data_IF_289619705999
#
_entry.id   IF_289619705999
#
_cell.length_a   1.000
_cell.length_b   1.000
_cell.length_c   1.000
_cell.angle_alpha   90.00
_cell.angle_beta   90.00
_cell.angle_gamma   90.00
#
_symmetry.space_group_name_H-M   'P 1'
#
loop_
_entity.id
_entity.type
_entity.pdbx_description
1 polymer ?
#
# COMPACT_ATOMS: atom_id res chain seq x y z
N UNK A 1 -16.61 18.76 42.15
CA UNK A 1 -15.69 19.26 41.68
C UNK A 1 -14.48 18.08 41.38
N UNK A 2 -15.02 17.62 40.09
CA UNK A 2 -13.69 16.68 40.00
C UNK A 2 -12.90 17.26 38.24
N UNK A 3 -11.49 16.92 39.07
CA UNK A 3 -10.59 17.09 38.35
C UNK A 3 -9.37 16.16 38.56
N UNK A 4 -9.87 14.93 38.02
CA UNK A 4 -9.06 13.84 37.65
C UNK A 4 -8.79 13.60 36.69
N UNK A 5 -8.40 14.26 35.41
CA UNK A 5 -8.00 14.20 33.71
C UNK A 5 -6.61 14.89 33.27
N UNK A 6 -5.78 15.09 34.12
CA UNK A 6 -4.60 15.74 33.21
C UNK A 6 -3.51 14.89 33.15
N UNK A 7 -3.71 13.40 33.27
CA UNK A 7 -2.71 12.50 33.09
C UNK A 7 -2.59 11.72 31.65
N UNK A 8 -2.52 12.21 30.21
CA UNK A 8 -2.11 11.39 29.40
C UNK A 8 -2.16 11.88 28.22
N UNK A 9 -1.27 12.60 27.55
CA UNK A 9 -0.69 12.97 26.45
C UNK A 9 0.38 13.65 26.37
N UNK A 10 1.66 12.79 26.04
CA UNK A 10 2.50 13.65 25.73
C UNK A 10 3.74 12.12 25.43
N UNK A 11 2.97 10.63 24.55
CA UNK A 11 4.21 9.94 23.71
C UNK A 11 3.23 10.08 22.68
N UNK A 12 3.98 11.01 21.89
CA UNK A 12 3.45 10.84 20.23
C UNK A 12 4.83 9.65 20.01
N UNK A 13 3.73 8.31 19.48
CA UNK A 13 4.10 7.21 19.00
C UNK A 13 4.53 7.58 17.70
N UNK A 14 6.29 7.14 17.85
CA UNK A 14 7.07 7.55 17.24
C UNK A 14 6.91 6.25 16.11
N UNK A 15 6.20 5.79 14.73
CA UNK A 15 6.41 4.79 14.65
C UNK A 15 7.70 4.95 13.80
N UNK A 16 8.24 4.00 13.74
CA UNK A 16 9.50 3.59 12.49
C UNK A 16 9.53 2.66 11.75
N UNK A 17 10.46 2.25 10.62
CA UNK A 17 10.58 1.21 9.57
C UNK A 17 8.99 0.79 9.53
N UNK A 18 8.75 -0.57 9.35
CA UNK A 18 7.45 -1.67 8.79
C UNK A 18 6.24 -1.10 9.45
N UNK A 19 5.96 -0.79 11.12
CA UNK A 19 5.19 -0.49 11.81
C UNK A 19 4.12 0.90 11.36
N UNK A 20 5.13 1.87 10.19
CA UNK A 20 3.86 3.03 9.61
C UNK A 20 3.02 2.28 8.50
N UNK A 21 3.19 1.08 8.45
CA UNK A 21 2.41 0.69 7.34
C UNK A 21 1.59 0.03 7.56
N UNK A 22 1.48 -0.47 9.00
CA UNK A 22 -0.02 -1.13 9.85
C UNK A 22 -0.60 0.41 10.49
N UNK A 23 -0.19 1.44 10.83
CA UNK A 23 -0.66 2.60 11.37
C UNK A 23 -1.69 3.02 10.53
N UNK A 24 -0.88 3.41 9.00
CA UNK A 24 -1.48 4.11 7.89
C UNK A 24 -2.18 3.41 7.30
N UNK A 25 -2.37 1.83 7.56
CA UNK A 25 -3.51 0.55 7.18
C UNK A 25 -4.61 1.23 8.19
N UNK A 26 -4.67 0.80 9.21
CA UNK A 26 -5.15 1.82 10.55
C UNK A 26 -6.03 3.01 10.22
N UNK A 27 -5.45 3.89 9.77
CA UNK A 27 -5.90 5.30 9.73
C UNK A 27 -6.72 5.02 8.27
N UNK A 28 -6.91 4.45 7.53
CA UNK A 28 -7.37 4.09 5.96
C UNK A 28 -8.37 3.21 6.33
N UNK A 29 -8.47 2.16 7.49
CA UNK A 29 -9.27 1.48 7.54
C UNK A 29 -10.19 1.88 8.53
N UNK A 30 -9.76 2.97 9.96
CA UNK A 30 -10.65 3.62 10.29
C UNK A 30 -12.08 4.36 10.35
N UNK A 31 -11.94 4.89 9.02
CA UNK A 31 -12.87 5.17 8.26
C UNK A 31 -14.31 4.12 7.93
N UNK A 32 -14.52 3.22 8.03
CA UNK A 32 -15.74 2.24 7.81
C UNK A 32 -15.57 1.43 6.31
N UNK A 33 -14.00 1.46 5.74
CA UNK A 33 -13.91 1.20 4.24
C UNK A 33 -13.54 -0.56 4.21
N UNK A 34 -14.64 -1.14 3.95
CA UNK A 34 -14.71 -2.29 3.51
C UNK A 34 -14.60 -2.47 2.14
N UNK A 35 -13.00 -2.17 1.80
CA UNK A 35 -12.39 -2.45 0.71
C UNK A 35 -12.20 -3.92 0.16
N UNK A 36 -11.94 -4.94 1.06
CA UNK A 36 -11.65 -6.38 0.65
C UNK A 36 -12.80 -6.61 1.05
N UNK A 37 -13.86 -7.37 0.30
CA UNK A 37 -14.42 -8.45 0.42
C UNK A 37 -14.41 -9.71 -0.91
N UNK A 38 -13.29 -9.81 -1.35
CA UNK A 38 -12.86 -10.65 -1.97
C UNK A 38 -11.83 -10.86 -3.08
N UNK A 39 -11.66 -12.22 -3.65
CA UNK A 39 -10.33 -11.96 -4.83
C UNK A 39 -10.36 -11.27 -6.19
N UNK A 40 -11.68 -10.53 -6.30
CA UNK A 40 -11.72 -10.05 -7.87
C UNK A 40 -11.55 -8.31 -7.85
N UNK A 41 -10.78 -7.93 -7.56
CA UNK A 41 -10.34 -6.87 -7.87
C UNK A 41 -10.82 -5.80 -9.13
N UNK A 42 -12.20 -5.66 -9.29
CA UNK A 42 -12.46 -4.49 -10.18
C UNK A 42 -13.08 -3.15 -9.92
N UNK A 43 -11.74 -2.90 -10.97
CA UNK A 43 -11.24 -0.83 -10.63
C UNK A 43 -12.72 -0.05 -10.74
N UNK A 44 -13.95 -0.70 -11.27
CA UNK A 44 -14.95 0.12 -11.89
C UNK A 44 -15.97 0.59 -10.89
N UNK A 45 -15.95 -0.14 -9.73
CA UNK A 45 -17.12 0.07 -8.76
C UNK A 45 -17.26 1.41 -7.60
N UNK A 46 -16.01 1.97 -7.72
CA UNK A 46 -15.58 3.26 -6.84
C UNK A 46 -16.37 4.52 -6.91
N UNK A 47 -17.00 5.43 -6.16
CA UNK A 47 -17.46 6.14 -5.54
C UNK A 47 -16.48 7.22 -6.00
N UNK A 48 -16.27 8.39 -6.95
CA UNK A 48 -15.52 9.49 -6.92
C UNK A 48 -14.95 10.16 -5.39
N UNK A 49 -16.07 9.92 -4.34
CA UNK A 49 -15.82 10.60 -3.25
C UNK A 49 -15.15 10.21 -2.27
N UNK A 50 -14.90 8.60 -2.49
CA UNK A 50 -14.60 7.33 -1.75
C UNK A 50 -12.93 7.61 -2.29
N UNK A 51 -12.66 7.62 -3.24
CA UNK A 51 -10.98 8.20 -3.79
C UNK A 51 -10.85 8.90 -3.30
N UNK A 52 -11.28 10.36 -3.34
CA UNK A 52 -10.82 11.65 -3.11
C UNK A 52 -10.02 11.59 -1.46
N UNK A 53 -10.92 11.00 -0.26
CA UNK A 53 -10.73 10.77 0.81
C UNK A 53 -9.39 9.71 0.88
N UNK A 54 -9.63 8.83 -0.15
CA UNK A 54 -7.96 7.79 0.06
C UNK A 54 -6.93 8.36 -0.27
N UNK A 55 -7.22 9.50 -1.13
CA UNK A 55 -6.11 10.44 -1.64
C UNK A 55 -5.76 11.39 -0.48
N UNK A 56 -6.59 12.16 0.08
CA UNK A 56 -6.50 12.90 1.17
C UNK A 56 -5.79 12.54 2.19
N UNK A 57 -5.76 11.07 2.61
CA UNK A 57 -5.50 10.30 3.68
C UNK A 57 -4.26 9.89 3.13
N UNK A 58 -3.68 9.50 2.08
CA UNK A 58 -2.53 8.43 1.62
C UNK A 58 -1.74 10.14 1.34
N UNK A 59 -2.36 11.28 0.99
CA UNK A 59 -1.34 12.71 1.10
C UNK A 59 -0.98 13.01 2.56
N UNK A 60 -1.90 12.81 3.45
CA UNK A 60 -1.46 13.16 4.67
C UNK A 60 -0.36 12.47 5.44
N UNK A 61 0.07 11.56 5.24
CA UNK A 61 1.43 11.26 5.50
C UNK A 61 2.80 11.83 5.05
N UNK A 62 2.53 12.84 4.94
CA UNK A 62 3.53 13.78 4.68
C UNK A 62 5.25 13.53 5.36
N UNK A 63 5.10 12.96 6.60
CA UNK A 63 5.95 12.94 7.56
C UNK A 63 6.37 11.69 7.23
N UNK A 64 6.09 10.32 6.51
CA UNK A 64 6.17 9.26 6.30
C UNK A 64 6.48 9.01 4.78
N UNK A 65 5.91 10.22 3.79
CA UNK A 65 6.04 9.99 2.22
C UNK A 65 7.35 9.38 1.70
N UNK A 66 8.71 10.38 2.53
CA UNK A 66 10.02 9.90 2.48
C UNK A 66 10.39 8.06 2.20
N UNK A 67 10.01 7.49 3.16
CA UNK A 67 10.24 6.11 3.71
C UNK A 67 9.25 5.17 2.71
N UNK A 68 8.24 5.63 2.62
CA UNK A 68 7.52 5.22 1.60
C UNK A 68 7.71 4.80 0.25
N UNK A 69 7.92 6.19 -0.13
CA UNK A 69 8.56 6.55 -1.29
C UNK A 69 9.79 6.18 -2.08
N UNK A 70 10.94 5.70 -0.96
CA UNK A 70 11.98 4.74 -1.04
C UNK A 70 11.85 3.33 -1.07
N UNK A 71 10.59 2.29 -0.06
CA UNK A 71 9.90 1.33 0.06
C UNK A 71 9.32 1.42 -1.70
N UNK A 72 8.24 1.89 -2.14
CA UNK A 72 7.51 1.88 -3.42
C UNK A 72 8.39 2.15 -4.55
N UNK A 73 9.58 2.83 -4.28
CA UNK A 73 10.66 2.87 -5.39
C UNK A 73 11.50 1.47 -5.67
N UNK A 74 11.65 1.17 -4.36
CA UNK A 74 12.57 0.14 -4.61
C UNK A 74 11.91 -1.34 -5.35
N UNK A 75 10.47 -1.54 -4.99
CA UNK A 75 9.78 -2.84 -5.12
C UNK A 75 9.65 -2.46 -6.85
N UNK A 76 9.15 -1.46 -7.00
CA UNK A 76 8.71 -0.77 -8.56
C UNK A 76 10.45 -1.09 -9.52
N UNK A 77 11.59 -0.84 -8.53
CA UNK A 77 12.56 -1.12 -9.22
C UNK A 77 12.96 -2.81 -9.73
N UNK A 78 12.77 -3.48 -8.67
CA UNK A 78 12.86 -5.05 -8.50
C UNK A 78 12.09 -5.83 -9.50
N UNK A 79 10.61 -5.06 -9.61
CA UNK A 79 9.63 -6.00 -10.72
C UNK A 79 9.58 -5.26 -11.89
N UNK A 80 10.38 -4.36 -12.14
CA UNK A 80 10.80 -3.70 -13.44
C UNK A 80 11.83 -4.00 -13.97
N UNK A 81 13.10 -4.65 -13.10
CA UNK A 81 14.13 -5.47 -13.38
C UNK A 81 13.79 -6.77 -13.83
N UNK A 82 12.76 -7.17 -13.25
CA UNK A 82 12.39 -8.90 -13.42
C UNK A 82 11.50 -8.79 -15.17
N UNK A 83 11.01 -7.75 -15.40
CA UNK A 83 9.61 -7.74 -16.16
C UNK A 83 10.61 -7.40 -17.19
N UNK A 84 11.57 -6.44 -17.69
CA UNK A 84 12.71 -6.44 -18.86
C UNK A 84 13.64 -6.92 -18.29
N UNK A 85 13.87 -8.34 -18.25
CA UNK A 85 15.01 -8.90 -18.31
C UNK A 85 14.50 -10.15 -19.38
N UNK A 86 15.67 -10.47 -20.21
CA UNK A 86 15.55 -11.48 -20.78
C UNK A 86 15.58 -13.31 -20.34
N UNK A 87 14.48 -13.10 -19.18
CA UNK A 87 14.26 -14.45 -18.37
C UNK A 87 12.67 -14.94 -19.52
N UNK A 88 12.34 -16.07 -19.85
CA UNK A 88 11.32 -16.87 -20.27
C UNK A 88 10.24 -16.24 -18.92
N UNK A 89 8.53 -16.12 -19.42
CA UNK A 89 7.65 -15.30 -18.65
C UNK A 89 6.82 -16.86 -17.57
N UNK A 90 7.63 -17.65 -17.24
CA UNK A 90 7.64 -18.41 -16.34
C UNK A 90 8.62 -18.29 -15.48
N UNK A 91 9.77 -17.51 -15.53
CA UNK A 91 10.57 -17.72 -14.74
C UNK A 91 10.42 -16.25 -14.48
N UNK A 92 9.96 -15.49 -14.84
CA UNK A 92 9.82 -14.07 -15.04
C UNK A 92 8.43 -14.00 -13.02
N UNK A 93 7.60 -14.97 -13.76
CA UNK A 93 5.88 -15.13 -13.44
C UNK A 93 6.60 -16.04 -11.74
N UNK A 94 7.71 -16.88 -11.52
CA UNK A 94 8.17 -17.45 -10.54
C UNK A 94 9.02 -16.73 -9.61
N UNK A 95 9.75 -15.61 -10.20
CA UNK A 95 10.58 -14.51 -9.43
C UNK A 95 9.32 -13.59 -8.64
N UNK A 96 8.62 -12.87 -9.31
CA UNK A 96 7.52 -12.03 -9.04
C UNK A 96 6.84 -12.45 -8.19
N UNK A 97 6.25 -13.65 -7.83
CA UNK A 97 6.11 -14.84 -7.05
C UNK A 97 6.50 -14.55 -5.77
N UNK A 98 7.93 -14.58 -5.87
CA UNK A 98 8.73 -14.92 -4.91
C UNK A 98 8.88 -13.55 -4.06
N UNK A 99 9.08 -12.83 -4.82
CA UNK A 99 9.10 -11.12 -4.16
C UNK A 99 7.55 -10.76 -3.70
N UNK A 100 6.22 -11.18 -4.16
CA UNK A 100 5.10 -10.68 -3.40
C UNK A 100 5.14 -11.89 -2.43
N UNK A 101 5.66 -13.23 -2.15
CA UNK A 101 5.49 -13.91 -1.03
C UNK A 101 6.19 -13.23 -0.02
N UNK A 102 7.54 -12.47 0.23
CA UNK A 102 7.58 -11.28 0.85
C UNK A 102 7.12 -10.20 1.43
N UNK A 103 5.78 -9.97 0.63
CA UNK A 103 4.97 -8.85 1.34
C UNK A 103 3.77 -9.51 2.13
N UNK A 104 3.65 -8.43 3.05
CA UNK A 104 2.68 -8.80 4.65
C UNK A 104 1.40 -7.90 3.66
N UNK A 105 -0.34 -8.22 4.17
CA UNK A 105 -1.04 -7.99 4.01
C UNK A 105 -1.23 -6.19 3.35
N UNK A 106 -0.70 -5.98 5.04
CA UNK A 106 -0.76 -4.35 4.99
C UNK A 106 0.19 -3.73 4.08
N UNK A 107 1.33 -4.03 3.65
CA UNK A 107 2.12 -3.65 2.29
C UNK A 107 1.49 -3.76 1.03
N UNK A 108 0.70 -5.37 0.93
CA UNK A 108 0.21 -5.25 -0.18
C UNK A 108 -0.67 -4.30 -0.25
N UNK A 109 -2.01 -3.83 0.33
CA UNK A 109 -2.72 -2.79 0.27
C UNK A 109 -2.68 -1.19 0.63
N UNK A 110 -1.05 -1.40 1.25
CA UNK A 110 -0.23 0.47 0.68
C UNK A 110 0.01 -0.03 -0.92
N UNK A 111 0.11 -1.17 -1.17
CA UNK A 111 0.70 -1.38 -2.77
C UNK A 111 -0.54 -0.86 -3.56
N UNK A 112 -1.61 -1.50 -3.41
CA UNK A 112 -2.84 -0.92 -4.20
C UNK A 112 -3.15 0.22 -4.49
N UNK A 113 -3.16 1.05 -2.78
CA UNK A 113 -3.25 2.63 -3.19
C UNK A 113 -2.24 3.61 -3.70
N UNK A 114 -0.86 2.76 -3.99
CA UNK A 114 0.13 3.80 -4.56
C UNK A 114 0.30 3.37 -5.83
N UNK A 115 -0.48 2.39 -6.52
CA UNK A 115 -0.75 2.11 -8.00
C UNK A 115 -1.77 2.53 -8.58
N UNK A 116 -3.12 3.14 -7.30
CA UNK A 116 -4.16 3.57 -7.80
C UNK A 116 -4.59 5.30 -7.74
N UNK A 117 -3.94 5.77 -6.47
CA UNK A 117 -4.25 7.07 -5.96
C UNK A 117 -3.10 8.26 -6.32
N UNK A 118 -1.70 7.62 -6.70
CA UNK A 118 -0.58 8.38 -6.40
C UNK A 118 0.61 8.53 -7.80
N UNK A 119 1.53 8.83 -7.51
CA UNK A 119 2.57 8.93 -8.51
C UNK A 119 2.96 7.45 -8.94
N UNK A 120 2.45 6.58 -8.53
CA UNK A 120 2.82 4.85 -8.86
C UNK A 120 1.48 4.33 -9.83
N UNK A 121 0.72 5.32 -10.11
CA UNK A 121 -0.23 4.64 -10.52
C UNK A 121 -0.07 4.73 -12.46
N UNK A 122 0.96 6.07 -12.66
CA UNK A 122 1.19 5.63 -14.19
C UNK A 122 2.43 4.41 -14.51
N UNK A 123 3.31 4.26 -13.37
CA UNK A 123 4.71 3.32 -13.70
C UNK A 123 4.19 2.14 -12.84
N UNK A 124 3.51 2.22 -11.93
CA UNK A 124 3.74 0.83 -11.11
C UNK A 124 2.33 -0.27 -11.41
N UNK A 125 1.12 0.24 -11.41
CA UNK A 125 0.04 -0.24 -11.96
C UNK A 125 0.04 -1.37 -12.73
N UNK A 126 0.69 -0.88 -14.35
CA UNK A 126 0.87 -2.03 -15.26
C UNK A 126 1.85 -3.21 -14.89
N UNK A 127 2.76 -2.89 -13.76
CA UNK A 127 3.58 -4.28 -13.29
C UNK A 127 2.40 -4.90 -12.23
N UNK A 128 1.91 -4.44 -10.99
CA UNK A 128 0.77 -4.95 -10.57
C UNK A 128 0.36 -6.07 -11.11
N UNK A 129 -1.01 -5.37 -12.15
CA UNK A 129 -1.58 -6.11 -13.15
C UNK A 129 -1.14 -7.01 -13.85
N UNK A 130 -0.11 -7.33 -14.61
CA UNK A 130 0.84 -7.89 -15.33
C UNK A 130 1.03 -8.98 -14.74
N UNK A 131 1.94 -8.76 -13.58
CA UNK A 131 2.51 -10.01 -12.42
C UNK A 131 1.31 -10.31 -11.50
N UNK A 132 0.13 -9.88 -11.47
CA UNK A 132 -0.77 -10.07 -10.46
C UNK A 132 -0.54 -10.25 -8.99
N UNK A 133 0.46 -8.63 -8.59
CA UNK A 133 0.78 -8.71 -7.29
C UNK A 133 0.02 -8.55 -5.66
N UNK A 134 -1.03 -8.56 -6.40
CA UNK A 134 -2.30 -8.39 -5.37
C UNK A 134 -2.56 -10.18 -4.83
N UNK A 135 -2.67 -10.98 -5.15
CA UNK A 135 -3.17 -12.30 -5.03
C UNK A 135 -2.73 -12.74 -4.27
N UNK A 136 -1.80 -12.57 -3.20
CA UNK A 136 -1.85 -13.01 -1.71
C UNK A 136 -2.16 -12.11 -0.73
N UNK A 137 -2.96 -10.91 -0.84
CA UNK A 137 -4.11 -10.26 0.07
C UNK A 137 -5.35 -10.98 0.99
N UNK A 138 -5.26 -11.64 2.18
CA UNK A 138 -6.04 -12.16 2.35
C UNK A 138 -7.27 -11.16 2.86
#
# INVERSE_FOLDING_TARGET
>A
KSDANTQKNSDANIYKGINVFEQMLSNLNTNNWKVYNGPELHFSEYKDNDFIKAEEIYNGFSDYHQNLCLYFRMLYRIFKFIDESGLKDYEKYQYTSFVRAQLSNSQLILLFYNSTLGKGKEKFKSLVETWVLLKNID
#
